data_IF_347151321330
#
_entry.id   IF_347151321330
#
_cell.length_a   1.000
_cell.length_b   1.000
_cell.length_c   1.000
_cell.angle_alpha   90.00
_cell.angle_beta   90.00
_cell.angle_gamma   90.00
#
_symmetry.space_group_name_H-M   'P 1'
#
loop_
_entity.id
_entity.type
_entity.pdbx_description
1 polymer ?
#
# COMPACT_ATOMS: atom_id res chain seq x y z
N UNK A 1 41.58 0.89 -18.00
CA UNK A 1 41.09 2.40 -17.25
C UNK A 1 39.57 2.08 -17.15
N UNK A 2 39.77 1.89 -15.81
CA UNK A 2 37.95 1.25 -15.04
C UNK A 2 37.09 2.84 -15.93
N UNK A 3 36.26 2.51 -16.40
CA UNK A 3 35.14 3.86 -16.75
C UNK A 3 34.38 3.88 -15.15
N UNK A 4 34.44 5.20 -15.10
CA UNK A 4 33.91 5.38 -13.70
C UNK A 4 32.35 5.36 -13.64
N UNK A 5 31.99 4.43 -13.22
CA UNK A 5 30.47 4.31 -13.20
C UNK A 5 29.43 5.21 -12.65
N UNK A 6 29.02 6.06 -13.68
CA UNK A 6 27.76 7.24 -13.37
C UNK A 6 26.48 6.59 -12.85
N UNK A 7 25.80 7.63 -12.16
CA UNK A 7 24.48 7.44 -11.00
C UNK A 7 23.61 6.12 -12.77
N UNK A 8 23.49 6.75 -14.11
CA UNK A 8 22.94 6.09 -14.78
C UNK A 8 23.16 4.65 -15.07
N UNK A 9 23.91 3.76 -14.45
CA UNK A 9 25.07 2.44 -14.71
C UNK A 9 24.11 1.44 -13.89
N UNK A 10 23.39 1.62 -13.03
CA UNK A 10 22.55 0.77 -12.05
C UNK A 10 21.24 0.49 -11.92
N UNK A 11 21.10 -0.62 -11.98
CA UNK A 11 19.52 -0.69 -11.80
C UNK A 11 18.85 0.01 -10.54
N UNK A 12 17.89 0.28 -10.95
CA UNK A 12 16.95 1.28 -10.19
C UNK A 12 15.45 0.28 -9.67
N UNK A 13 15.37 0.91 -8.69
CA UNK A 13 13.67 0.52 -8.17
C UNK A 13 12.88 1.56 -7.86
N UNK A 14 11.50 1.82 -8.14
CA UNK A 14 11.20 3.50 -8.20
C UNK A 14 9.98 2.95 -7.53
N UNK A 15 9.73 3.91 -5.93
CA UNK A 15 8.33 3.59 -5.27
C UNK A 15 7.59 4.93 -5.32
N UNK A 16 6.49 4.59 -6.38
CA UNK A 16 5.33 5.90 -6.17
C UNK A 16 4.42 5.77 -5.75
N UNK A 17 4.15 6.84 -4.91
CA UNK A 17 3.06 6.84 -3.78
C UNK A 17 2.33 8.29 -3.15
N UNK A 18 1.79 8.21 -2.06
CA UNK A 18 1.39 9.47 -1.64
C UNK A 18 2.23 9.39 -0.04
N UNK A 19 1.74 10.31 0.57
CA UNK A 19 2.73 9.84 2.28
C UNK A 19 2.83 9.10 3.04
N UNK A 20 2.16 8.04 2.86
CA UNK A 20 2.73 6.48 2.98
C UNK A 20 4.09 5.90 2.40
N UNK A 21 4.17 6.39 1.15
CA UNK A 21 5.45 5.92 0.68
C UNK A 21 6.64 7.51 0.61
N UNK A 22 6.59 8.65 0.93
CA UNK A 22 7.07 9.29 1.25
C UNK A 22 7.93 9.24 2.64
N UNK A 23 7.09 8.58 3.46
CA UNK A 23 7.48 8.78 4.63
C UNK A 23 8.49 7.34 5.04
N UNK A 24 8.47 6.69 3.65
CA UNK A 24 9.12 4.64 3.86
C UNK A 24 10.48 4.80 3.95
N UNK A 25 10.94 6.34 3.89
CA UNK A 25 12.64 6.14 3.78
C UNK A 25 13.09 6.44 5.21
N UNK A 26 12.40 6.71 6.35
CA UNK A 26 12.53 7.20 7.72
C UNK A 26 13.17 5.73 8.42
N UNK A 27 14.44 5.84 8.92
CA UNK A 27 15.35 4.60 9.73
C UNK A 27 14.19 4.51 10.76
N UNK A 28 13.77 5.13 11.56
CA UNK A 28 12.99 5.28 12.90
C UNK A 28 12.15 4.57 12.78
N UNK A 29 11.49 4.98 11.53
CA UNK A 29 9.86 3.80 11.39
C UNK A 29 9.85 2.46 10.94
N UNK A 30 11.06 2.53 10.65
CA UNK A 30 11.74 0.96 9.72
C UNK A 30 10.86 1.10 8.55
N UNK A 31 10.80 2.17 7.84
CA UNK A 31 9.52 2.14 6.80
C UNK A 31 10.53 1.32 5.65
N UNK A 32 9.63 0.69 4.59
CA UNK A 32 10.14 0.01 3.46
C UNK A 32 10.61 0.71 2.25
N UNK A 33 11.18 1.17 2.29
CA UNK A 33 11.92 2.45 1.35
C UNK A 33 13.50 2.19 1.74
N UNK A 34 13.87 2.56 3.17
CA UNK A 34 14.55 2.36 3.95
C UNK A 34 15.63 0.84 3.99
N UNK A 35 14.68 -0.11 4.03
CA UNK A 35 14.35 -1.55 4.30
C UNK A 35 15.05 -2.00 3.07
N UNK A 36 14.28 -1.67 1.63
CA UNK A 36 14.85 -1.41 0.37
C UNK A 36 16.56 -1.30 0.34
N UNK A 37 16.61 -0.15 0.71
CA UNK A 37 17.86 0.73 0.34
C UNK A 37 19.11 -0.39 1.02
N UNK A 38 18.83 -0.69 2.51
CA UNK A 38 19.60 -1.94 3.15
C UNK A 38 20.16 -3.30 2.78
N UNK A 39 18.89 -3.63 2.20
CA UNK A 39 18.83 -5.11 1.29
C UNK A 39 19.59 -4.41 0.07
N UNK A 40 19.57 -3.59 -0.86
CA UNK A 40 20.15 -3.85 -1.91
C UNK A 40 21.65 -2.64 -2.13
N UNK A 41 22.31 -2.67 -0.60
CA UNK A 41 23.15 -1.53 -0.76
C UNK A 41 24.20 -1.74 -1.07
N UNK A 42 24.79 -0.64 -2.07
CA UNK A 42 25.54 -0.80 -3.14
C UNK A 42 25.87 -1.86 -4.18
N UNK A 43 24.19 -2.13 -4.45
CA UNK A 43 23.84 -2.82 -5.64
C UNK A 43 22.68 -2.27 -6.40
N UNK A 44 21.48 -1.72 -6.16
CA UNK A 44 20.52 -1.13 -7.03
C UNK A 44 20.22 0.26 -5.73
N UNK A 45 19.90 1.09 -6.68
CA UNK A 45 19.12 2.46 -6.27
C UNK A 45 17.84 2.18 -6.12
N UNK A 46 17.85 3.05 -4.93
CA UNK A 46 16.14 2.97 -4.44
C UNK A 46 15.91 4.49 -4.82
N UNK A 47 14.65 4.65 -5.37
CA UNK A 47 14.11 6.01 -5.56
C UNK A 47 12.82 6.15 -5.02
N UNK A 48 12.76 7.44 -3.68
CA UNK A 48 11.14 7.31 -3.12
C UNK A 48 10.49 8.63 -4.11
N UNK A 49 9.45 8.23 -4.76
CA UNK A 49 8.65 9.24 -5.83
C UNK A 49 7.07 8.93 -4.67
N UNK A 50 7.30 9.37 -3.42
CA UNK A 50 6.26 9.46 -2.78
C UNK A 50 5.99 10.86 -2.03
N UNK A 51 4.74 11.43 -2.28
CA UNK A 51 4.45 12.87 -2.24
C UNK A 51 2.94 13.00 -1.18
N UNK A 52 3.45 13.36 -0.56
CA UNK A 52 2.46 13.92 1.04
C UNK A 52 0.99 14.68 0.41
N UNK A 53 0.09 13.97 0.98
CA UNK A 53 -1.37 14.43 0.50
C UNK A 53 -2.13 14.49 -0.86
N UNK A 54 -1.70 13.72 -1.82
CA UNK A 54 -1.81 13.27 -3.11
C UNK A 54 -2.60 12.41 -3.16
N UNK A 55 -3.32 12.54 -4.59
CA UNK A 55 -4.64 11.46 -5.05
C UNK A 55 -4.10 10.61 -6.22
N UNK A 56 -4.73 9.72 -6.54
CA UNK A 56 -4.32 9.24 -8.16
C UNK A 56 -4.60 10.25 -9.15
N UNK A 57 -5.69 11.24 -9.15
CA UNK A 57 -5.76 12.04 -10.22
C UNK A 57 -4.28 13.18 -9.71
N UNK A 58 -4.33 13.68 -8.93
CA UNK A 58 -3.39 14.80 -8.65
C UNK A 58 -1.80 14.56 -9.18
N UNK A 59 -1.60 13.08 -8.68
CA UNK A 59 -0.38 12.89 -9.12
C UNK A 59 -0.03 12.38 -11.03
N UNK A 60 -1.02 12.59 -11.81
CA UNK A 60 -0.74 12.00 -12.78
C UNK A 60 0.28 12.85 -13.75
N UNK A 61 0.48 13.90 -13.86
CA UNK A 61 1.74 14.79 -14.41
C UNK A 61 2.76 14.32 -13.76
N UNK A 62 2.93 14.01 -12.32
CA UNK A 62 4.11 13.46 -11.44
C UNK A 62 4.19 12.35 -12.15
N UNK A 63 3.50 11.28 -12.19
CA UNK A 63 3.92 10.18 -12.89
C UNK A 63 4.59 10.09 -14.05
N UNK A 64 4.23 10.90 -15.16
CA UNK A 64 4.67 11.36 -16.42
C UNK A 64 5.50 11.81 -16.20
N UNK A 65 5.99 12.89 -15.46
CA UNK A 65 7.56 12.78 -14.92
C UNK A 65 8.42 12.68 -14.89
N UNK A 66 8.43 11.81 -13.50
CA UNK A 66 9.66 11.23 -12.51
C UNK A 66 9.47 10.14 -12.96
N UNK A 67 8.67 9.11 -13.62
CA UNK A 67 8.66 7.58 -14.34
C UNK A 67 8.34 7.72 -15.50
N UNK A 68 7.66 7.93 -16.15
CA UNK A 68 7.73 7.66 -17.71
C UNK A 68 8.90 8.51 -17.94
N UNK A 69 8.94 9.80 -18.28
CA UNK A 69 9.76 10.47 -19.04
C UNK A 69 11.30 10.11 -18.00
N UNK A 70 11.67 9.70 -16.78
CA UNK A 70 12.80 9.12 -16.67
C UNK A 70 12.81 7.95 -16.92
N UNK A 71 12.57 7.31 -17.13
CA UNK A 71 12.37 5.68 -17.93
C UNK A 71 13.33 6.21 -19.30
N UNK A 72 12.44 6.79 -20.39
CA UNK A 72 12.88 7.66 -21.22
C UNK A 72 14.07 7.81 -21.71
N UNK A 73 14.43 9.07 -20.41
CA UNK A 73 15.37 9.75 -20.25
C UNK A 73 16.69 9.22 -19.95
N UNK A 74 16.47 8.20 -18.92
CA UNK A 74 17.99 7.50 -18.78
C UNK A 74 18.48 6.21 -19.78
N UNK A 75 17.52 5.91 -20.43
CA UNK A 75 17.35 4.41 -21.14
C UNK A 75 17.88 3.09 -20.24
N UNK A 76 18.35 2.47 -21.11
CA UNK A 76 18.35 0.92 -20.14
C UNK A 76 19.82 0.97 -19.57
N UNK A 77 19.67 0.14 -18.33
CA UNK A 77 18.25 -1.02 -18.03
C UNK A 77 17.44 0.28 -17.38
N UNK A 78 16.03 -0.43 -18.04
CA UNK A 78 14.69 0.09 -17.08
C UNK A 78 14.65 -0.23 -15.78
N UNK A 79 13.79 0.07 -15.11
CA UNK A 79 13.45 0.09 -13.72
C UNK A 79 13.55 -1.26 -13.74
N UNK A 80 14.08 -2.19 -11.94
CA UNK A 80 13.89 -3.82 -12.07
C UNK A 80 12.29 -3.71 -11.77
N UNK A 81 11.79 -3.30 -10.48
CA UNK A 81 10.15 -2.71 -10.20
C UNK A 81 10.07 -1.83 -10.36
N UNK A 82 8.62 -1.22 -10.16
CA UNK A 82 7.90 0.25 -9.20
C UNK A 82 7.03 -0.49 -8.66
N UNK A 83 6.43 0.11 -7.49
CA UNK A 83 5.53 0.07 -6.69
C UNK A 83 4.67 1.34 -6.63
N UNK A 84 3.00 0.70 -7.02
CA UNK A 84 2.45 2.06 -6.97
C UNK A 84 1.39 1.92 -5.50
N UNK A 85 1.63 2.70 -4.73
CA UNK A 85 0.87 2.78 -3.59
C UNK A 85 -0.16 3.97 -3.23
N UNK A 86 -1.62 4.01 -3.69
CA UNK A 86 -2.09 4.72 -3.79
C UNK A 86 -3.56 4.31 -3.44
N UNK A 87 -4.31 5.26 -2.93
CA UNK A 87 -6.39 5.12 -2.60
C UNK A 87 -6.13 5.19 -1.26
N UNK A 88 -5.09 5.94 -0.50
CA UNK A 88 -5.41 5.78 1.23
C UNK A 88 -5.94 7.38 1.45
N UNK A 89 -5.71 8.52 0.26
CA UNK A 89 -6.27 10.07 0.11
C UNK A 89 -7.27 10.00 -0.82
N UNK A 90 -7.73 9.17 -1.69
CA UNK A 90 -8.63 9.07 -2.74
C UNK A 90 -9.92 8.61 -2.23
N UNK A 91 -10.29 7.90 -1.12
CA UNK A 91 -10.94 6.86 -0.59
C UNK A 91 -11.33 8.08 0.54
N UNK A 92 -10.87 9.13 0.84
CA UNK A 92 -11.43 9.62 1.82
C UNK A 92 -13.19 10.22 1.59
N UNK A 93 -13.63 10.62 2.20
CA UNK A 93 -14.95 11.40 1.86
C UNK A 93 -15.30 12.82 2.16
N UNK A 94 -15.73 13.11 1.05
CA UNK A 94 -16.32 14.69 0.46
C UNK A 94 -16.52 15.13 1.81
N UNK A 95 -15.69 16.51 1.86
CA UNK A 95 -15.76 17.44 3.30
C UNK A 95 -14.52 17.09 3.94
N UNK A 96 -13.77 15.79 3.98
CA UNK A 96 -12.48 15.71 4.85
C UNK A 96 -11.53 15.24 4.21
N UNK A 97 -11.19 15.25 2.95
CA UNK A 97 -9.99 15.56 2.36
C UNK A 97 -10.39 15.54 0.79
N UNK A 98 -9.71 15.34 -0.09
CA UNK A 98 -9.08 14.90 -1.31
C UNK A 98 -10.38 13.72 -1.69
N UNK A 99 -11.17 13.29 -2.39
CA UNK A 99 -11.99 12.35 -3.00
C UNK A 99 -11.57 12.29 -4.62
N UNK A 100 -11.54 11.09 -4.93
CA UNK A 100 -11.45 10.65 -6.42
C UNK A 100 -12.91 9.35 -6.56
N UNK A 101 -13.77 9.56 -6.95
CA UNK A 101 -14.70 8.52 -7.71
C UNK A 101 -14.21 7.41 -7.87
N UNK A 102 -14.75 5.98 -7.81
CA UNK A 102 -14.06 4.80 -7.52
C UNK A 102 -14.03 4.63 -9.16
N UNK A 103 -14.70 5.07 -10.33
CA UNK A 103 -14.25 4.36 -11.56
C UNK A 103 -13.28 5.76 -12.08
N UNK A 104 -13.25 6.77 -11.75
CA UNK A 104 -11.92 7.80 -11.63
C UNK A 104 -10.72 6.69 -11.64
N UNK A 105 -10.57 6.76 -10.42
CA UNK A 105 -9.41 5.99 -9.52
C UNK A 105 -9.08 4.52 -9.89
N UNK A 106 -9.89 3.26 -10.43
CA UNK A 106 -9.67 2.59 -11.02
C UNK A 106 -9.19 2.81 -12.96
N UNK A 107 -9.43 3.76 -13.52
CA UNK A 107 -8.92 4.52 -14.99
C UNK A 107 -7.32 5.04 -14.53
N UNK A 108 -7.03 5.94 -13.59
CA UNK A 108 -5.74 6.28 -12.82
C UNK A 108 -4.81 4.95 -12.74
N UNK A 109 -5.45 3.99 -11.74
CA UNK A 109 -4.47 2.81 -11.63
C UNK A 109 -4.64 2.17 -13.12
N UNK A 110 -4.83 2.10 -13.95
CA UNK A 110 -5.03 1.08 -14.77
C UNK A 110 -4.19 2.02 -16.24
N UNK A 111 -4.22 3.24 -15.96
CA UNK A 111 -3.57 3.48 -17.06
C UNK A 111 -1.72 4.31 -16.38
N UNK A 112 -1.63 3.98 -15.09
CA UNK A 112 -0.54 3.80 -14.49
C UNK A 112 0.28 2.52 -14.81
N UNK A 113 -0.66 1.67 -14.74
CA UNK A 113 -0.03 -0.13 -15.01
C UNK A 113 0.57 0.10 -16.51
N UNK A 114 -0.09 0.41 -17.44
CA UNK A 114 -0.86 0.21 -19.12
C UNK A 114 0.52 0.80 -19.15
N UNK A 115 0.90 2.44 -18.97
CA UNK A 115 2.38 3.05 -18.96
C UNK A 115 3.55 2.28 -19.17
N UNK A 116 3.41 1.77 -17.72
CA UNK A 116 4.87 0.96 -17.54
C UNK A 116 5.18 -0.49 -18.66
N UNK A 117 3.72 -0.97 -18.46
CA UNK A 117 3.93 -2.37 -19.04
C UNK A 117 4.59 -2.30 -20.72
N UNK A 118 3.58 -1.03 -21.31
CA UNK A 118 3.59 -0.78 -22.42
C UNK A 118 4.92 0.20 -22.91
N UNK A 119 5.46 0.85 -21.83
CA UNK A 119 6.83 1.58 -22.26
C UNK A 119 8.00 0.31 -22.51
N UNK A 120 8.82 1.48 -23.62
CA UNK A 120 9.68 0.02 -24.58
C UNK A 120 11.18 0.57 -23.77
N UNK A 121 11.37 1.36 -23.11
CA UNK A 121 12.36 1.41 -21.78
C UNK A 121 11.82 0.14 -20.25
N UNK A 122 10.88 0.00 -20.47
CA UNK A 122 10.77 -0.75 -19.41
C UNK A 122 10.09 -1.88 -19.33
N UNK A 123 10.79 -2.84 -20.43
CA UNK A 123 10.47 -3.92 -21.38
C UNK A 123 10.02 -5.07 -20.19
N UNK A 124 11.16 -4.88 -19.28
CA UNK A 124 11.39 -5.94 -18.16
C UNK A 124 10.96 -5.35 -16.73
N UNK A 125 10.65 -4.51 -16.76
CA UNK A 125 9.90 -3.63 -15.42
C UNK A 125 8.89 -3.81 -14.80
N UNK A 126 9.01 -4.64 -13.36
CA UNK A 126 8.01 -5.68 -12.81
C UNK A 126 7.06 -4.12 -12.00
N UNK A 127 5.69 -4.60 -11.58
CA UNK A 127 5.01 -3.77 -10.82
C UNK A 127 4.42 -4.09 -9.91
N UNK A 128 4.14 -3.65 -9.00
CA UNK A 128 3.79 -4.12 -7.61
C UNK A 128 2.85 -3.33 -7.03
N UNK A 129 1.52 -3.33 -7.38
CA UNK A 129 0.12 -2.59 -6.91
C UNK A 129 0.28 -3.26 -4.98
N UNK A 130 -0.24 -1.82 -4.38
CA UNK A 130 -0.14 -2.03 -2.83
C UNK A 130 -1.53 -1.69 -2.25
N UNK A 131 -2.41 -2.32 -1.59
CA UNK A 131 -3.79 -1.93 -1.32
C UNK A 131 -3.28 -0.46 -0.25
N UNK A 132 -4.11 0.41 -0.22
CA UNK A 132 -4.08 1.58 0.97
C UNK A 132 -4.76 0.76 2.06
N UNK A 133 -3.87 1.05 3.31
CA UNK A 133 -4.41 0.87 4.60
C UNK A 133 -5.56 1.04 4.99
N UNK A 134 -6.34 0.62 6.08
CA UNK A 134 -7.27 0.60 7.07
C UNK A 134 -7.05 2.02 7.47
N UNK A 135 -8.01 2.52 8.37
CA UNK A 135 -8.01 3.94 9.44
C UNK A 135 -8.34 2.91 10.96
N UNK A 136 -7.43 3.34 11.65
CA UNK A 136 -7.95 3.29 13.30
C UNK A 136 -9.04 4.31 13.31
N UNK A 137 -10.03 4.06 13.01
CA UNK A 137 -11.59 4.73 13.96
C UNK A 137 -11.90 3.83 15.32
N UNK A 138 -11.74 5.20 16.01
CA UNK A 138 -12.44 4.63 17.77
C UNK A 138 -13.67 4.27 17.53
N UNK A 139 -13.80 3.33 18.40
CA UNK A 139 -15.66 2.59 18.62
C UNK A 139 -15.60 3.60 19.87
N UNK A 140 -16.88 3.97 19.80
CA UNK A 140 -17.50 4.35 21.07
C UNK A 140 -17.23 3.47 22.14
N UNK A 141 -16.51 3.86 23.45
CA UNK A 141 -16.71 3.11 24.45
C UNK A 141 -17.96 3.26 25.49
N UNK A 142 -18.95 3.02 24.41
CA UNK A 142 -20.35 2.59 25.46
C UNK A 142 -20.34 1.44 25.51
N UNK A 143 -20.05 0.98 26.67
CA UNK A 143 -20.67 -0.39 27.38
C UNK A 143 -21.07 -1.41 26.86
N UNK A 144 -21.07 -2.13 26.32
CA UNK A 144 -21.75 -3.12 25.63
C UNK A 144 -23.28 -3.07 26.05
N UNK A 145 -24.10 -3.24 25.31
CA UNK A 145 -25.25 -3.23 25.27
C UNK A 145 -25.89 -4.88 25.20
N UNK A 146 -24.94 -5.25 25.31
CA UNK A 146 -24.93 -7.12 25.66
C UNK A 146 -25.81 -7.70 26.46
N UNK A 147 -26.44 -7.22 27.07
CA UNK A 147 -27.79 -7.39 28.03
C UNK A 147 -29.18 -7.51 27.37
N UNK A 148 -29.00 -6.94 26.46
CA UNK A 148 -30.27 -6.17 24.89
C UNK A 148 -29.73 -6.36 23.73
N UNK A 149 -30.07 -7.66 23.18
CA UNK A 149 -29.54 -8.32 21.74
C UNK A 149 -30.20 -6.96 20.67
N UNK A 150 -31.74 -6.16 21.22
CA UNK A 150 -32.11 -5.61 20.43
C UNK A 150 -31.83 -4.05 19.93
N UNK A 151 -30.92 -3.67 21.31
CA UNK A 151 -30.17 -2.38 21.49
C UNK A 151 -28.82 -2.49 21.30
N UNK A 152 -28.46 -3.96 20.92
CA UNK A 152 -26.82 -3.97 20.20
C UNK A 152 -27.25 -3.96 18.56
N UNK A 153 -27.90 -3.92 18.39
CA UNK A 153 -28.47 -4.21 16.53
C UNK A 153 -28.40 -2.86 16.16
N UNK A 154 -29.32 -1.91 17.10
CA UNK A 154 -29.56 -0.42 16.86
C UNK A 154 -28.78 0.38 17.20
N UNK A 155 -27.67 0.41 17.90
CA UNK A 155 -26.29 0.80 18.16
C UNK A 155 -25.56 0.28 16.95
N UNK A 156 -25.03 -0.52 16.57
CA UNK A 156 -24.44 -1.05 15.23
C UNK A 156 -25.03 -0.40 14.12
N UNK A 157 -26.43 -0.65 13.55
CA UNK A 157 -26.82 0.48 12.63
C UNK A 157 -26.88 1.80 12.71
N UNK A 158 -26.77 2.36 13.89
CA UNK A 158 -26.41 3.78 14.11
C UNK A 158 -24.61 3.83 13.67
N UNK A 159 -23.86 4.01 14.14
CA UNK A 159 -22.72 3.54 14.16
C UNK A 159 -21.82 2.73 12.54
N UNK A 160 -22.87 2.67 11.81
CA UNK A 160 -22.38 2.32 10.45
C UNK A 160 -22.86 3.66 9.62
N UNK A 161 -24.00 4.66 10.10
CA UNK A 161 -24.44 5.66 9.65
C UNK A 161 -22.87 6.63 9.92
N UNK A 162 -21.81 6.79 10.80
CA UNK A 162 -21.23 7.35 11.39
C UNK A 162 -20.18 7.61 10.14
N UNK A 163 -19.20 8.82 10.32
CA UNK A 163 -18.26 9.73 9.68
C UNK A 163 -16.79 8.42 9.25
N UNK A 164 -16.64 8.06 10.74
CA UNK A 164 -15.81 7.12 10.97
C UNK A 164 -15.99 5.85 10.19
N UNK A 165 -17.02 5.16 10.24
CA UNK A 165 -16.96 3.62 9.93
C UNK A 165 -17.43 4.06 8.01
N UNK A 166 -17.76 4.94 7.89
CA UNK A 166 -17.97 5.30 6.48
C UNK A 166 -16.51 5.53 5.58
N UNK A 167 -15.46 6.37 6.62
CA UNK A 167 -14.17 6.58 6.33
C UNK A 167 -13.43 5.08 6.22
N UNK A 168 -13.70 4.49 6.81
CA UNK A 168 -12.90 2.57 6.99
C UNK A 168 -13.34 2.13 6.03
N UNK A 169 -14.96 1.93 5.81
CA UNK A 169 -15.82 1.81 4.23
C UNK A 169 -15.55 1.84 3.16
N UNK A 170 -15.43 3.22 3.02
CA UNK A 170 -14.54 3.58 1.73
C UNK A 170 -12.94 2.72 1.24
N UNK A 171 -12.37 3.12 2.78
CA UNK A 171 -10.89 2.68 2.39
C UNK A 171 -10.78 1.27 1.80
N UNK A 172 -11.83 0.66 2.24
CA UNK A 172 -11.94 -1.33 2.14
C UNK A 172 -11.97 -1.34 0.53
N UNK A 173 -13.46 -0.37 0.42
CA UNK A 173 -13.61 -0.56 -0.95
C UNK A 173 -12.48 -0.19 -2.23
N UNK A 174 -11.75 0.73 -2.14
CA UNK A 174 -10.64 1.23 -2.76
C UNK A 174 -9.54 0.05 -2.68
N UNK A 175 -8.91 -0.46 -1.52
CA UNK A 175 -8.15 -1.61 -1.19
C UNK A 175 -8.61 -2.85 -1.72
N UNK A 176 -10.07 -3.51 -1.72
CA UNK A 176 -10.83 -4.45 -2.72
C UNK A 176 -10.21 -4.07 -4.13
N UNK A 177 -10.65 -2.67 -4.57
CA UNK A 177 -10.56 -2.36 -6.29
C UNK A 177 -8.96 -2.66 -6.54
N UNK A 178 -8.05 -2.17 -6.08
CA UNK A 178 -6.86 -2.63 -5.86
C UNK A 178 -6.42 -3.73 -6.10
N UNK A 179 -7.11 -4.77 -5.34
CA UNK A 179 -7.00 -6.14 -5.58
C UNK A 179 -7.42 -6.69 -6.58
N UNK A 180 -8.44 -6.14 -6.68
CA UNK A 180 -9.58 -6.79 -8.21
C UNK A 180 -8.23 -6.29 -9.42
N UNK A 181 -7.96 -4.98 -9.48
CA UNK A 181 -7.19 -4.69 -10.61
C UNK A 181 -6.39 -5.47 -11.00
N UNK A 182 -5.38 -5.85 -9.35
CA UNK A 182 -3.96 -6.20 -9.69
C UNK A 182 -4.28 -7.50 -9.87
N UNK A 183 -5.35 -8.73 -9.77
CA UNK A 183 -5.28 -9.61 -9.85
C UNK A 183 -5.66 -10.21 -11.32
N UNK A 184 -6.81 -9.28 -11.81
CA UNK A 184 -6.52 -8.62 -13.59
C UNK A 184 -5.52 -8.97 -14.39
N UNK A 185 -4.50 -7.95 -13.73
CA UNK A 185 -2.98 -7.89 -14.51
C UNK A 185 -2.03 -9.20 -14.35
N UNK A 186 -2.09 -9.81 -13.15
CA UNK A 186 -1.59 -10.97 -12.78
C UNK A 186 -2.11 -11.89 -13.52
N UNK A 187 -3.18 -12.15 -13.82
CA UNK A 187 -3.83 -13.06 -15.43
C UNK A 187 -3.24 -13.29 -16.55
N UNK A 188 -3.02 -11.80 -16.83
CA UNK A 188 -1.98 -11.36 -18.13
C UNK A 188 -1.19 -11.41 -18.28
N UNK A 189 -0.10 -10.79 -17.39
CA UNK A 189 1.48 -11.48 -17.48
C UNK A 189 2.06 -11.21 -15.77
N UNK A 190 3.10 -12.40 -15.98
CA UNK A 190 3.68 -12.59 -14.98
C UNK A 190 4.99 -10.70 -14.59
N UNK A 191 4.76 -9.66 -15.06
CA UNK A 191 4.92 -8.70 -14.75
C UNK A 191 4.37 -7.59 -13.73
N UNK A 192 3.54 -8.05 -12.96
CA UNK A 192 2.52 -6.91 -11.84
C UNK A 192 2.67 -8.40 -11.24
N UNK A 193 2.20 -8.02 -9.67
CA UNK A 193 1.90 -8.38 -8.54
C UNK A 193 1.27 -7.28 -7.99
N UNK A 194 0.13 -7.98 -6.73
CA UNK A 194 -0.64 -7.68 -5.95
C UNK A 194 -0.47 -7.42 -4.63
N UNK A 195 -0.27 -6.52 -3.73
CA UNK A 195 0.11 -6.78 -2.57
C UNK A 195 -1.36 -6.21 -1.34
N UNK A 196 -1.79 -7.51 -0.84
CA UNK A 196 -3.36 -7.31 -0.28
C UNK A 196 -2.78 -6.56 1.16
N UNK A 197 -2.04 -5.45 1.09
CA UNK A 197 -1.84 -5.15 2.66
C UNK A 197 -3.00 -4.66 3.54
N UNK A 198 -3.67 -4.29 3.01
CA UNK A 198 -5.25 -4.15 4.11
C UNK A 198 -5.91 -5.43 4.83
N UNK A 199 -5.69 -6.77 3.98
CA UNK A 199 -5.78 -7.91 4.18
C UNK A 199 -4.55 -8.52 5.49
N UNK A 200 -2.81 -8.42 5.27
CA UNK A 200 -1.95 -8.68 5.74
C UNK A 200 -2.05 -7.92 7.16
N UNK A 201 -2.38 -6.65 7.02
CA UNK A 201 -2.31 -5.89 8.44
C UNK A 201 -3.20 -6.03 9.19
N UNK A 202 -4.72 -6.00 8.69
CA UNK A 202 -5.45 -6.57 10.02
C UNK A 202 -5.63 -8.06 10.56
N UNK A 203 -5.19 -8.65 9.57
CA UNK A 203 -5.01 -10.45 10.01
C UNK A 203 -3.46 -10.27 11.40
N UNK A 204 -2.72 -9.39 10.87
CA UNK A 204 -1.42 -9.37 11.58
C UNK A 204 -2.05 -8.82 12.84
N UNK A 205 -3.19 -7.80 13.11
CA UNK A 205 -3.06 -6.97 14.19
C UNK A 205 -4.47 -8.31 14.58
N UNK A 206 -5.17 -8.89 14.01
CA UNK A 206 -6.16 -9.77 14.70
C UNK A 206 -5.50 -10.87 15.78
N UNK A 207 -4.38 -11.51 15.07
CA UNK A 207 -3.76 -12.58 15.50
C UNK A 207 -2.90 -11.83 17.05
N UNK A 208 -2.15 -10.88 16.45
CA UNK A 208 -2.03 -10.16 18.15
C UNK A 208 -2.73 -9.86 19.03
N UNK A 209 -4.05 -9.90 19.21
CA UNK A 209 -5.41 -9.72 19.94
C UNK A 209 -5.75 -11.22 20.29
N UNK A 210 -4.86 -12.22 19.80
CA UNK A 210 -5.67 -13.65 19.74
C UNK A 210 -6.60 -14.40 19.25
N UNK A 211 -7.30 -13.65 18.04
CA UNK A 211 -7.73 -14.04 17.02
C UNK A 211 -7.69 -14.91 16.58
N UNK A 212 -8.62 -16.55 16.06
CA UNK A 212 -8.02 -17.30 15.12
C UNK A 212 -8.66 -16.81 13.43
N UNK A 213 -8.32 -17.56 12.34
CA UNK A 213 -8.39 -16.96 11.36
C UNK A 213 -10.13 -17.40 11.26
N UNK A 214 -10.69 -18.94 11.24
CA UNK A 214 -12.14 -18.20 11.46
C UNK A 214 -12.60 -17.37 11.99
N UNK A 215 -12.58 -16.60 13.44
CA UNK A 215 -12.82 -15.30 14.32
C UNK A 215 -12.60 -14.09 13.05
N UNK A 216 -11.13 -13.96 12.41
CA UNK A 216 -11.02 -13.18 11.62
C UNK A 216 -12.07 -13.31 10.27
N UNK A 217 -12.74 -14.23 9.91
CA UNK A 217 -13.33 -14.20 8.91
C UNK A 217 -14.87 -14.11 9.56
N UNK A 218 -15.54 -14.02 10.61
CA UNK A 218 -16.30 -13.68 11.07
C UNK A 218 -16.88 -12.42 11.39
N UNK A 219 -15.18 -11.65 11.71
CA UNK A 219 -15.23 -10.86 12.27
C UNK A 219 -15.54 -9.48 10.31
N UNK A 220 -14.98 -10.01 9.53
CA UNK A 220 -14.41 -9.15 8.36
C UNK A 220 -16.06 -9.11 7.99
N UNK A 221 -16.52 -10.17 7.72
CA UNK A 221 -18.41 -10.59 7.32
C UNK A 221 -18.83 -9.12 7.90
N UNK A 222 -18.96 -9.07 9.35
CA UNK A 222 -19.48 -8.01 9.87
C UNK A 222 -19.19 -6.88 9.98
N UNK A 223 -18.22 -6.55 9.64
CA UNK A 223 -17.40 -4.87 9.41
C UNK A 223 -16.58 -5.02 10.39
N UNK A 224 -16.16 -5.51 10.96
CA UNK A 224 -15.91 -5.67 12.75
C UNK A 224 -14.61 -6.08 13.01
N UNK A 225 -13.61 -6.05 11.67
CA UNK A 225 -12.30 -5.81 11.76
C UNK A 225 -12.07 -4.25 12.42
N UNK A 226 -10.30 -4.49 12.92
CA UNK A 226 -9.48 -3.53 13.69
C UNK A 226 -9.61 -2.30 12.81
N UNK A 227 -9.99 -1.08 13.67
CA UNK A 227 -10.30 -0.03 13.07
C UNK A 227 -11.51 0.54 12.69
N UNK A 228 -12.63 -0.13 12.53
CA UNK A 228 -14.08 0.10 11.78
C UNK A 228 -14.75 0.94 12.96
N UNK A 229 -14.36 1.41 13.50
CA UNK A 229 -15.75 2.22 14.57
C UNK A 229 -16.96 1.82 15.31
N UNK A 230 -16.98 0.88 15.25
CA UNK A 230 -18.15 -0.46 15.32
C UNK A 230 -18.15 -0.67 16.56
N UNK A 231 -19.47 -0.14 17.64
CA UNK A 231 -19.29 -0.93 18.78
C UNK A 231 -18.72 -2.13 19.03
N UNK A 232 -17.27 -2.81 19.78
CA UNK A 232 -17.11 -3.93 20.09
C UNK A 232 -15.85 -4.00 19.19
N UNK A 233 -15.36 -3.07 18.18
CA UNK A 233 -14.58 -3.58 17.53
C UNK A 233 -12.90 -2.85 18.16
N UNK A 234 -12.03 -3.75 17.59
CA UNK A 234 -10.70 -3.73 18.23
C UNK A 234 -10.24 -2.24 17.83
N UNK A 235 -8.61 -1.65 18.26
CA UNK A 235 -8.50 -0.16 17.89
C UNK A 235 -7.01 -1.16 17.22
N UNK A 236 -6.35 -0.59 15.96
CA UNK A 236 -4.70 -0.81 15.57
C UNK A 236 -3.70 -0.55 16.68
N UNK A 237 -3.89 0.82 16.98
CA UNK A 237 -3.53 1.84 18.29
C UNK A 237 -1.90 2.05 17.32
N UNK A 238 -0.81 2.65 18.42
CA UNK A 238 0.15 3.91 17.44
C UNK A 238 1.28 2.76 17.16
N UNK A 239 1.58 1.40 17.40
CA UNK A 239 2.37 0.75 16.88
C UNK A 239 1.87 0.21 15.15
N UNK A 240 0.73 -0.03 15.40
CA UNK A 240 0.43 0.26 13.67
C UNK A 240 0.15 1.31 13.00
N UNK A 241 -0.41 2.21 13.69
CA UNK A 241 -0.69 3.24 13.38
C UNK A 241 -0.75 4.47 13.61
N UNK A 242 0.01 5.34 13.60
CA UNK A 242 0.62 6.36 14.38
C UNK A 242 -0.39 7.34 14.62
N UNK A 243 -0.85 7.79 13.45
CA UNK A 243 -1.86 8.82 13.49
C UNK A 243 -3.34 8.47 12.96
N UNK A 244 -3.86 6.99 13.65
CA UNK A 244 -4.88 6.12 12.93
C UNK A 244 -4.40 6.08 10.87
N UNK A 245 -3.79 6.77 10.40
CA UNK A 245 -3.50 6.41 9.06
C UNK A 245 -1.53 6.12 8.87
N UNK A 246 -0.96 6.80 9.08
CA UNK A 246 0.21 6.61 8.59
C UNK A 246 1.16 5.41 10.06
N UNK A 247 2.10 4.47 9.62
CA UNK A 247 2.69 3.80 9.75
C UNK A 247 3.36 3.60 11.19
N UNK A 248 3.07 2.96 12.11
CA UNK A 248 4.09 2.94 13.23
C UNK A 248 5.40 1.49 13.14
N UNK A 249 5.78 1.38 13.76
CA UNK A 249 6.87 0.54 13.71
C UNK A 249 6.08 -1.11 13.43
N UNK A 250 4.93 -1.82 13.80
CA UNK A 250 4.57 -2.89 14.10
C UNK A 250 3.79 -2.74 12.24
N UNK A 251 3.30 -1.14 11.72
CA UNK A 251 2.80 -1.27 10.56
C UNK A 251 3.55 -1.55 9.26
N UNK A 252 4.60 -0.53 9.18
CA UNK A 252 6.08 -0.83 8.63
C UNK A 252 7.15 -2.60 8.04
N UNK A 253 6.61 -3.25 9.58
CA UNK A 253 7.76 -4.17 9.79
C UNK A 253 6.47 -5.33 8.82
N UNK A 254 5.75 -5.31 8.99
CA UNK A 254 4.22 -5.81 8.67
C UNK A 254 4.33 -5.42 7.06
N UNK A 255 4.02 -4.11 6.23
CA UNK A 255 4.61 -3.88 5.06
C UNK A 255 5.78 -4.12 4.61
N UNK A 256 6.86 -4.41 5.07
CA UNK A 256 8.23 -4.64 4.16
C UNK A 256 8.16 -6.30 4.42
N UNK A 257 8.37 -7.09 5.87
CA UNK A 257 7.68 -8.31 5.15
C UNK A 257 6.78 -8.98 4.40
N UNK A 258 6.15 -8.29 3.98
CA UNK A 258 4.91 -8.98 3.29
C UNK A 258 5.38 -8.55 1.27
N UNK A 259 6.17 -7.33 1.62
CA UNK A 259 6.59 -6.95 0.05
C UNK A 259 7.76 -7.84 -0.17
N UNK A 260 8.70 -7.85 0.34
CA UNK A 260 10.09 -9.07 0.33
C UNK A 260 9.11 -10.31 0.17
N UNK A 261 8.42 -11.01 0.96
CA UNK A 261 7.86 -12.57 0.88
C UNK A 261 7.49 -12.21 -0.86
N UNK A 262 6.25 -11.42 -1.03
CA UNK A 262 5.92 -11.59 -2.16
C UNK A 262 7.01 -11.01 -3.79
N UNK A 263 8.04 -10.32 -3.50
CA UNK A 263 8.63 -10.23 -4.91
C UNK A 263 9.48 -11.12 -4.77
N UNK A 264 10.07 -11.55 -3.95
CA UNK A 264 11.39 -12.68 -3.89
C UNK A 264 10.75 -14.10 -4.19
N UNK A 265 9.61 -14.46 -3.67
CA UNK A 265 8.97 -15.92 -4.20
C UNK A 265 8.47 -15.68 -5.96
N UNK A 266 8.10 -14.31 -6.13
CA UNK A 266 7.43 -13.91 -7.15
C UNK A 266 8.60 -13.72 -8.11
N UNK A 267 9.78 -12.96 -8.29
CA UNK A 267 10.45 -13.58 -9.30
C UNK A 267 12.31 -12.82 -8.55
N UNK A 268 12.86 -14.33 -8.17
CA UNK A 268 13.43 -14.94 -7.55
C UNK A 268 15.29 -14.49 -8.27
N UNK A 269 15.10 -13.86 -9.33
CA UNK A 269 16.14 -12.70 -10.27
C UNK A 269 16.02 -11.66 -9.29
N UNK A 270 15.24 -11.04 -8.38
CA UNK A 270 15.38 -9.57 -7.95
C UNK A 270 16.32 -9.97 -6.45
N UNK A 271 16.60 -11.22 -5.80
CA UNK A 271 17.99 -11.39 -5.27
C UNK A 271 19.07 -10.70 -5.33
N UNK A 272 19.18 -9.72 -4.25
CA UNK A 272 20.18 -9.07 -3.67
C UNK A 272 21.68 -9.52 -4.78
N UNK A 273 22.33 -10.69 -4.61
CA UNK A 273 23.16 -11.70 -4.98
C UNK A 273 23.37 -11.29 -6.60
N UNK A 274 22.27 -11.43 -7.17
CA UNK A 274 22.25 -11.20 -8.28
C UNK A 274 23.04 -9.85 -9.06
N UNK A 275 22.79 -8.83 -8.44
CA UNK A 275 23.57 -8.08 -8.65
C UNK A 275 25.17 -7.35 -8.14
N UNK A 276 25.74 -6.95 -9.09
CA UNK A 276 27.28 -6.81 -8.51
C UNK A 276 27.12 -5.45 -7.44
N UNK A 277 28.38 -5.96 -6.71
CA UNK A 277 28.71 -5.02 -5.52
C UNK A 277 29.15 -3.56 -6.93
N UNK A 278 28.43 -2.11 -6.30
CA UNK A 278 30.04 -0.73 -6.68
C UNK A 278 31.30 -1.15 -6.49
N UNK A 279 31.97 -0.90 -7.29
CA UNK A 279 33.11 -0.93 -7.20
C UNK A 279 33.83 0.59 -6.94
#
# INVERSE_FOLDING_TARGET
>A
MTKRSTSNDYPRIYLFGDSLTERACYEGDNGFAWKLEQYYDGRVDVVNEGYSGQTTKTLRPTFEREIVNTITDRGPPGPLFITIFLGANDACLLSSGPYVPLPEFEEHIRHYVNSILYHPGAQNTKIILITPPPVDVPSSEMDSADDLPEVAEVMQSIAKLSRGHKTWASKRLFAEKIVEIGREFEGQTNRVAVLDFWTAVTKAKCNELGFTDEEFHELDTKDMLPGSGLPGAKMFGKEFLIDGLHFGSRGYDILTRELFGLFLAKWPELERENFPLRG
#
